data_IF_448169181862
#
_entry.id   IF_448169181862
#
_cell.length_a   1.000
_cell.length_b   1.000
_cell.length_c   1.000
_cell.angle_alpha   90.00
_cell.angle_beta   90.00
_cell.angle_gamma   90.00
#
_symmetry.space_group_name_H-M   'P 1'
#
loop_
_entity.id
_entity.type
_entity.pdbx_description
1 polymer ?
#
# COMPACT_ATOMS: atom_id res chain seq x y z
N UNK A 1 38.79 -6.85 -76.71
CA UNK A 1 38.38 -8.05 -76.02
C UNK A 1 37.68 -8.31 -75.29
N UNK A 2 36.74 -8.97 -75.50
CA UNK A 2 35.64 -8.63 -74.44
C UNK A 2 35.81 -10.17 -73.31
N UNK A 3 36.53 -9.75 -72.18
CA UNK A 3 37.09 -11.10 -71.61
C UNK A 3 35.38 -11.57 -71.14
N UNK A 4 35.21 -12.78 -70.88
CA UNK A 4 33.86 -13.43 -70.59
C UNK A 4 33.94 -14.27 -69.53
N UNK A 5 33.93 -13.90 -68.17
CA UNK A 5 33.57 -14.63 -67.21
C UNK A 5 33.48 -15.87 -67.52
N UNK A 6 34.22 -16.92 -67.16
CA UNK A 6 33.69 -18.86 -66.83
C UNK A 6 31.82 -18.67 -66.02
N UNK A 7 31.14 -19.47 -66.03
CA UNK A 7 29.90 -19.27 -65.29
C UNK A 7 30.49 -19.81 -64.00
N UNK A 8 32.04 -20.64 -63.51
CA UNK A 8 32.35 -20.73 -62.40
C UNK A 8 32.46 -19.39 -61.51
N UNK A 9 33.55 -18.40 -62.24
CA UNK A 9 34.29 -17.16 -61.83
C UNK A 9 32.55 -16.31 -61.26
N UNK A 10 31.71 -16.44 -62.52
CA UNK A 10 30.66 -15.62 -61.71
C UNK A 10 29.63 -16.21 -60.32
N UNK A 11 29.62 -17.41 -60.92
CA UNK A 11 29.23 -18.50 -59.51
C UNK A 11 30.07 -17.55 -57.92
N UNK A 12 31.24 -17.75 -57.89
CA UNK A 12 32.07 -17.38 -56.96
C UNK A 12 31.93 -16.26 -56.85
N UNK A 13 31.88 -15.03 -57.58
CA UNK A 13 31.81 -13.59 -57.66
C UNK A 13 30.65 -13.74 -56.09
N UNK A 14 29.42 -14.65 -57.07
CA UNK A 14 27.81 -14.30 -56.16
C UNK A 14 27.62 -14.39 -54.85
N UNK A 15 28.61 -15.83 -54.63
CA UNK A 15 28.34 -16.52 -52.93
C UNK A 15 29.44 -15.73 -52.66
N UNK A 16 30.35 -14.65 -52.78
CA UNK A 16 31.43 -14.04 -51.82
C UNK A 16 30.60 -12.84 -51.38
N UNK A 17 29.79 -12.00 -52.29
CA UNK A 17 29.14 -10.88 -52.38
C UNK A 17 28.11 -11.00 -51.36
N UNK A 18 27.38 -12.34 -51.35
CA UNK A 18 26.62 -12.87 -50.56
C UNK A 18 27.09 -12.95 -49.17
N UNK A 19 28.06 -13.49 -49.11
CA UNK A 19 28.77 -13.70 -48.10
C UNK A 19 29.11 -12.36 -46.77
N UNK A 20 29.49 -11.42 -48.16
CA UNK A 20 30.11 -10.08 -47.60
C UNK A 20 28.29 -9.11 -46.90
N UNK A 21 27.05 -9.37 -47.91
CA UNK A 21 26.13 -8.93 -46.94
C UNK A 21 25.47 -9.01 -45.97
N UNK A 22 25.64 -10.96 -45.82
CA UNK A 22 25.21 -11.15 -44.43
C UNK A 22 26.42 -10.61 -43.22
N UNK A 23 27.64 -10.59 -43.53
CA UNK A 23 28.62 -10.42 -42.54
C UNK A 23 28.34 -8.89 -42.40
N UNK A 24 27.97 -8.16 -43.35
CA UNK A 24 27.65 -6.42 -42.82
C UNK A 24 26.42 -6.11 -42.30
N UNK A 25 25.65 -7.36 -42.19
CA UNK A 25 24.07 -7.09 -41.80
C UNK A 25 23.98 -7.71 -39.85
N UNK A 26 24.99 -8.48 -39.67
CA UNK A 26 25.28 -9.15 -38.58
C UNK A 26 26.04 -8.23 -37.32
N UNK A 27 26.76 -6.95 -38.00
CA UNK A 27 27.56 -6.29 -37.06
C UNK A 27 26.57 -4.94 -36.31
N UNK A 28 25.22 -5.10 -37.09
CA UNK A 28 24.30 -3.80 -36.40
C UNK A 28 23.37 -4.11 -34.90
N UNK A 29 24.10 -4.97 -34.17
CA UNK A 29 22.55 -5.13 -32.92
C UNK A 29 23.70 -4.61 -31.78
N UNK A 30 23.63 -3.18 -31.79
CA UNK A 30 23.71 -2.56 -30.59
C UNK A 30 22.84 -3.18 -29.15
N UNK A 31 23.08 -3.95 -28.52
CA UNK A 31 22.66 -3.89 -26.73
C UNK A 31 22.91 -2.40 -26.00
N UNK A 32 22.08 -1.97 -25.96
CA UNK A 32 21.91 -0.75 -24.89
C UNK A 32 21.74 -1.25 -23.57
N UNK A 33 22.30 -1.66 -22.76
CA UNK A 33 22.17 -2.03 -21.43
C UNK A 33 21.97 -0.85 -20.70
N UNK A 34 21.26 -0.39 -19.56
CA UNK A 34 20.87 0.44 -18.85
C UNK A 34 21.19 0.42 -17.23
N UNK A 35 21.72 0.30 -16.83
CA UNK A 35 22.18 -0.11 -15.47
C UNK A 35 21.78 1.22 -14.29
N UNK A 36 20.38 0.72 -13.49
CA UNK A 36 19.81 1.38 -12.52
C UNK A 36 20.24 1.31 -10.95
N UNK A 37 20.93 1.73 -10.55
CA UNK A 37 21.24 1.89 -8.42
C UNK A 37 19.61 2.09 -8.00
N UNK A 38 18.89 1.28 -7.74
CA UNK A 38 17.63 1.94 -6.83
C UNK A 38 18.15 1.87 -5.18
N UNK A 39 18.25 2.77 -4.39
CA UNK A 39 18.10 3.03 -3.17
C UNK A 39 17.00 2.70 -2.49
N UNK A 40 16.83 2.10 -1.67
CA UNK A 40 15.66 1.68 -0.40
C UNK A 40 15.88 2.58 0.82
N UNK A 41 15.07 3.99 1.07
CA UNK A 41 15.30 4.08 2.68
C UNK A 41 14.58 4.13 3.23
N UNK A 42 14.55 4.17 4.43
CA UNK A 42 13.38 4.01 5.64
C UNK A 42 12.38 4.87 5.17
N UNK A 43 11.10 4.86 5.48
CA UNK A 43 9.89 5.54 5.37
C UNK A 43 10.06 6.49 6.32
N UNK A 44 9.96 7.77 6.08
CA UNK A 44 9.87 9.44 6.66
C UNK A 44 8.80 9.26 7.62
N UNK A 45 7.24 8.91 6.52
CA UNK A 45 5.78 8.73 7.49
C UNK A 45 6.07 6.82 7.47
N UNK A 46 5.49 6.99 8.86
CA UNK A 46 5.23 5.51 9.26
C UNK A 46 4.29 5.16 10.73
N UNK A 47 3.63 4.30 10.89
CA UNK A 47 2.80 3.86 12.08
C UNK A 47 3.73 3.92 13.71
N UNK A 48 3.33 4.82 14.24
CA UNK A 48 3.34 4.38 15.90
C UNK A 48 2.61 3.75 16.84
N UNK A 49 2.68 3.48 17.55
CA UNK A 49 1.89 2.58 18.74
C UNK A 49 1.40 3.88 19.54
N UNK A 50 -0.33 3.77 20.00
CA UNK A 50 -1.10 4.91 20.23
C UNK A 50 -0.68 4.37 21.56
N UNK A 51 -1.45 5.21 22.88
CA UNK A 51 -1.27 5.31 24.23
C UNK A 51 -2.56 4.17 24.32
N UNK A 52 -3.46 3.77 23.70
CA UNK A 52 -4.59 2.79 23.64
C UNK A 52 -4.18 0.98 23.73
N UNK A 53 -2.99 1.11 23.46
CA UNK A 53 -2.43 -0.30 23.13
C UNK A 53 -2.12 -0.66 24.04
N UNK A 54 -2.26 -2.13 24.38
CA UNK A 54 -2.54 -2.89 25.89
C UNK A 54 -3.73 -2.27 26.51
N UNK A 55 -4.94 -1.89 26.38
CA UNK A 55 -5.78 -1.22 27.15
C UNK A 55 -7.11 -1.91 26.56
N UNK A 56 -7.92 -2.41 27.18
CA UNK A 56 -9.37 -2.88 27.02
C UNK A 56 -9.44 -3.97 25.64
N UNK A 57 -7.90 -4.82 25.57
CA UNK A 57 -8.14 -6.01 25.16
C UNK A 57 -6.84 -5.70 23.82
N UNK A 58 -6.77 -4.35 23.51
CA UNK A 58 -6.80 -4.03 22.05
C UNK A 58 -5.02 -3.97 21.81
N UNK A 59 -4.63 -4.84 21.00
CA UNK A 59 -3.00 -5.38 20.77
C UNK A 59 -2.47 -4.19 19.44
N UNK A 60 -2.05 -3.34 19.38
CA UNK A 60 -1.32 -2.86 17.99
C UNK A 60 0.33 -3.63 17.59
N UNK A 61 0.41 -4.28 16.70
CA UNK A 61 1.74 -4.68 15.87
C UNK A 61 1.63 -4.09 14.89
N UNK A 62 2.84 -3.15 14.60
CA UNK A 62 3.54 -2.46 13.84
C UNK A 62 4.04 -3.70 12.87
N UNK A 63 3.90 -3.45 11.34
CA UNK A 63 4.90 -4.44 10.65
C UNK A 63 6.03 -3.84 10.01
N UNK A 64 6.83 -4.38 9.36
CA UNK A 64 8.09 -3.84 8.86
C UNK A 64 8.34 -2.67 8.24
N UNK A 65 9.12 -2.02 8.15
CA UNK A 65 8.99 -0.41 8.04
C UNK A 65 8.47 0.17 8.34
N UNK A 66 7.64 -0.21 9.20
CA UNK A 66 6.07 0.96 10.18
C UNK A 66 5.07 1.24 9.44
N UNK A 67 5.50 0.59 8.14
CA UNK A 67 3.96 1.37 7.06
C UNK A 67 2.91 0.70 6.89
N UNK A 68 2.83 -0.38 7.89
CA UNK A 68 1.93 -1.35 8.22
C UNK A 68 1.51 -1.33 9.64
N UNK A 69 -0.08 -1.97 9.51
CA UNK A 69 -0.68 -1.66 11.22
C UNK A 69 -1.82 -2.83 11.64
N UNK A 70 -1.44 -3.59 12.31
CA UNK A 70 -2.09 -5.14 12.57
C UNK A 70 -2.87 -4.61 13.85
N UNK A 71 -4.17 -4.40 14.16
CA UNK A 71 -5.36 -4.36 15.04
C UNK A 71 -5.66 -5.27 15.35
N UNK A 72 -5.46 -6.05 16.58
CA UNK A 72 -5.90 -7.19 17.13
C UNK A 72 -6.88 -7.05 18.38
N UNK A 73 -7.81 -7.71 18.57
CA UNK A 73 -8.57 -8.10 19.99
C UNK A 73 -9.47 -6.28 20.31
N UNK A 74 -9.62 -5.76 18.94
CA UNK A 74 -10.70 -4.32 18.77
C UNK A 74 -12.49 -5.19 19.24
N UNK A 75 -12.38 -4.42 20.49
CA UNK A 75 -13.89 -4.82 21.00
C UNK A 75 -14.75 -3.84 20.80
N UNK A 76 -16.42 -3.93 20.64
CA UNK A 76 -17.09 -3.43 20.60
C UNK A 76 -18.18 -3.23 21.77
N UNK A 77 -19.62 -2.42 21.89
CA UNK A 77 -20.72 -2.66 22.94
C UNK A 77 -21.93 -3.20 22.19
N UNK A 78 -22.77 -3.59 22.10
CA UNK A 78 -23.82 -4.00 21.99
C UNK A 78 -24.80 -3.07 21.64
N UNK A 79 -25.04 -2.62 20.34
CA UNK A 79 -25.90 -1.25 20.67
C UNK A 79 -25.30 0.17 20.64
N UNK A 80 -24.34 -0.02 21.13
CA UNK A 80 -23.11 1.02 21.63
C UNK A 80 -21.98 1.59 20.88
N UNK A 81 -21.99 2.81 20.35
CA UNK A 81 -20.63 2.72 19.61
C UNK A 81 -19.12 3.24 20.91
N UNK A 82 -18.11 2.50 20.29
CA UNK A 82 -17.20 2.56 21.66
C UNK A 82 -15.85 3.18 20.58
N UNK A 83 -15.45 3.47 21.31
CA UNK A 83 -14.28 4.61 20.32
C UNK A 83 -12.59 4.54 21.43
N UNK A 84 -11.77 4.20 20.58
CA UNK A 84 -10.31 4.27 20.95
C UNK A 84 -10.08 5.50 20.39
N UNK A 85 -9.08 6.22 21.34
CA UNK A 85 -8.66 7.55 20.59
C UNK A 85 -7.39 7.89 20.17
N UNK A 86 -6.53 6.80 20.89
CA UNK A 86 -5.25 6.82 20.30
C UNK A 86 -5.06 5.24 20.52
N UNK A 87 -5.45 4.87 19.78
CA UNK A 87 -4.85 3.13 19.52
C UNK A 87 -3.23 3.03 18.97
N UNK A 88 -3.35 4.35 17.82
CA UNK A 88 -2.26 4.38 16.44
C UNK A 88 -2.04 5.93 16.46
N UNK A 89 -1.01 5.99 15.86
CA UNK A 89 -0.50 7.09 15.34
C UNK A 89 0.25 7.44 14.05
N UNK A 90 0.23 8.21 13.38
CA UNK A 90 0.75 8.07 11.83
C UNK A 90 1.96 9.35 12.26
N UNK A 91 3.08 9.23 11.98
CA UNK A 91 4.27 10.21 12.32
C UNK A 91 4.64 10.60 10.83
N UNK A 92 4.86 11.55 10.92
CA UNK A 92 6.06 12.19 10.09
C UNK A 92 7.63 12.69 10.54
N UNK A 93 8.47 12.16 10.31
CA UNK A 93 9.73 12.07 10.69
C UNK A 93 10.84 12.57 9.79
N UNK A 94 9.88 12.78 7.88
CA UNK A 94 10.88 13.93 7.27
C UNK A 94 10.62 15.42 7.94
N UNK A 95 11.69 16.16 6.54
CA UNK A 95 11.80 17.48 6.79
C UNK A 95 10.95 18.46 6.27
N UNK A 96 10.15 17.42 5.30
CA UNK A 96 9.13 18.13 4.64
C UNK A 96 7.36 17.64 4.91
N UNK A 97 5.98 18.34 4.80
CA UNK A 97 5.16 17.73 4.88
C UNK A 97 4.99 16.88 3.73
N UNK A 98 3.75 16.23 3.98
CA UNK A 98 3.40 14.90 3.19
C UNK A 98 1.97 14.56 3.11
N UNK A 99 1.73 14.39 1.89
CA UNK A 99 0.04 13.66 1.84
C UNK A 99 -0.25 12.22 1.73
N UNK A 100 -1.27 12.25 2.91
CA UNK A 100 -1.40 10.68 3.43
C UNK A 100 -2.57 9.95 2.69
N UNK A 101 -3.06 8.67 2.61
CA UNK A 101 -4.02 8.30 2.35
C UNK A 101 -4.19 7.13 3.51
N UNK A 102 -5.43 6.58 4.04
CA UNK A 102 -5.35 5.01 4.27
C UNK A 102 -5.71 4.27 3.09
N UNK A 103 -5.25 2.83 3.49
CA UNK A 103 -5.68 1.72 2.26
C UNK A 103 -5.47 0.73 3.31
N UNK A 104 -6.69 0.25 2.92
CA UNK A 104 -7.22 -1.32 3.61
C UNK A 104 -6.00 -2.32 3.05
N UNK A 105 -5.23 -3.22 3.80
CA UNK A 105 -4.73 -3.97 3.86
C UNK A 105 -5.07 -6.29 3.59
N UNK A 106 -5.93 -5.92 5.06
CA UNK A 106 -6.36 -7.27 5.39
C UNK A 106 -7.94 -7.12 5.59
N UNK A 107 -8.90 -7.64 5.15
CA UNK A 107 -9.98 -7.74 5.67
C UNK A 107 -9.99 -8.34 7.22
N UNK A 108 -11.03 -7.73 7.81
CA UNK A 108 -11.28 -8.75 8.66
C UNK A 108 -11.74 -10.03 9.11
N UNK A 109 -10.87 -10.59 9.70
CA UNK A 109 -10.72 -12.24 9.61
C UNK A 109 -11.86 -13.28 10.35
N UNK A 110 -12.99 -12.40 11.21
CA UNK A 110 -13.86 -12.82 11.74
C UNK A 110 -14.80 -12.78 12.26
N UNK A 111 -16.25 -13.12 13.08
CA UNK A 111 -17.01 -12.57 13.92
C UNK A 111 -18.03 -11.56 12.86
N UNK A 112 -18.13 -11.99 11.33
CA UNK A 112 -19.26 -10.70 11.12
C UNK A 112 -20.55 -10.22 11.62
N UNK A 113 -20.95 -11.64 12.33
CA UNK A 113 -22.67 -11.35 12.84
C UNK A 113 -22.45 -10.72 14.34
N UNK A 114 -21.02 -10.19 15.01
CA UNK A 114 -21.30 -9.66 15.88
C UNK A 114 -20.87 -8.67 16.27
N UNK A 115 -20.62 -7.95 14.79
CA UNK A 115 -20.28 -6.33 14.58
C UNK A 115 -20.75 -5.88 13.47
N UNK A 116 -21.19 -4.61 13.70
CA UNK A 116 -22.23 -3.89 12.79
C UNK A 116 -21.38 -2.96 11.97
N UNK A 117 -20.08 -2.61 12.65
CA UNK A 117 -18.78 -1.70 11.63
C UNK A 117 -17.63 -1.61 12.78
N UNK A 118 -16.23 -1.25 12.46
CA UNK A 118 -15.03 -1.10 12.48
C UNK A 118 -14.55 -0.06 11.57
N UNK A 119 -14.39 1.33 12.06
CA UNK A 119 -14.16 2.24 11.63
C UNK A 119 -12.68 3.15 11.71
N UNK A 120 -12.24 3.52 10.75
CA UNK A 120 -10.70 4.19 11.24
C UNK A 120 -11.21 5.76 10.91
N UNK A 121 -10.57 6.60 11.15
CA UNK A 121 -10.33 7.97 11.40
C UNK A 121 -9.04 8.34 11.19
N UNK A 122 -8.37 8.95 10.25
CA UNK A 122 -7.04 9.59 10.20
C UNK A 122 -7.75 10.94 10.34
N UNK A 123 -7.82 11.53 11.76
CA UNK A 123 -8.19 12.53 12.54
C UNK A 123 -6.96 13.41 12.31
N UNK A 124 -6.05 13.93 11.09
CA UNK A 124 -5.98 15.17 10.98
C UNK A 124 -6.05 16.43 11.68
N UNK A 125 -4.97 17.38 11.16
CA UNK A 125 -5.25 18.77 11.78
C UNK A 125 -6.29 19.56 11.44
N UNK A 126 -6.52 19.75 10.15
CA UNK A 126 -7.56 20.05 9.28
C UNK A 126 -8.63 19.37 9.42
N UNK A 127 -9.79 20.06 8.76
CA UNK A 127 -10.85 19.13 8.64
C UNK A 127 -11.12 18.71 7.57
N UNK A 128 -10.05 18.92 6.73
CA UNK A 128 -10.77 18.54 5.12
C UNK A 128 -9.46 17.05 5.13
N UNK A 129 -9.06 17.08 5.60
CA UNK A 129 -7.73 15.76 6.05
C UNK A 129 -8.00 14.67 6.63
N UNK A 130 -9.25 15.24 7.17
CA UNK A 130 -9.72 13.46 8.02
C UNK A 130 -10.12 12.90 6.81
N UNK A 131 -9.91 11.46 6.80
CA UNK A 131 -10.18 10.34 5.90
C UNK A 131 -10.68 9.27 6.66
N UNK A 132 -11.63 8.82 5.98
CA UNK A 132 -12.41 7.40 6.93
C UNK A 132 -12.34 6.31 6.19
N UNK A 133 -11.88 5.01 6.80
CA UNK A 133 -11.71 3.99 6.07
C UNK A 133 -12.62 3.15 6.53
N UNK A 134 -13.90 2.69 6.10
CA UNK A 134 -14.82 2.15 7.12
C UNK A 134 -15.01 -0.10 6.57
N UNK A 135 -14.94 -0.06 7.25
CA UNK A 135 -15.79 -1.49 7.40
C UNK A 135 -16.92 -1.92 8.41
N UNK A 136 -17.82 -2.51 7.44
CA UNK A 136 -18.92 -2.39 7.75
C UNK A 136 -19.82 -4.30 7.58
N UNK A 137 -20.18 -4.73 8.82
CA UNK A 137 -20.72 -5.92 8.72
C UNK A 137 -22.42 -6.21 8.23
N UNK A 138 -23.15 -7.25 7.56
CA UNK A 138 -24.51 -7.52 7.33
C UNK A 138 -24.57 -8.44 8.10
N UNK A 139 -23.88 -9.25 8.94
CA UNK A 139 -24.19 -10.17 9.94
C UNK A 139 -23.62 -11.47 9.43
N UNK A 140 -23.40 -11.62 7.90
CA UNK A 140 -23.06 -12.92 7.36
C UNK A 140 -21.38 -12.38 6.86
N UNK A 141 -21.25 -11.60 6.15
CA UNK A 141 -20.11 -11.15 5.59
C UNK A 141 -19.58 -10.00 5.95
N UNK A 142 -18.15 -9.40 6.03
CA UNK A 142 -17.33 -7.71 6.18
C UNK A 142 -17.79 -7.29 4.62
N UNK A 143 -18.23 -6.24 4.58
CA UNK A 143 -17.61 -5.32 3.60
C UNK A 143 -16.63 -4.35 3.77
N UNK A 144 -15.36 -4.28 3.49
CA UNK A 144 -14.42 -3.82 3.18
C UNK A 144 -14.01 -3.06 2.30
N UNK A 145 -13.73 -1.31 2.16
CA UNK A 145 -13.51 -1.09 1.64
C UNK A 145 -12.58 -1.15 0.34
N UNK A 146 -13.31 -1.05 -0.88
CA UNK A 146 -12.32 -1.52 -1.98
C UNK A 146 -11.02 -0.67 -2.93
N UNK A 147 -11.19 0.36 -1.81
CA UNK A 147 -10.35 0.88 -2.37
C UNK A 147 -9.26 2.06 -1.34
N UNK A 148 -8.22 2.50 -1.63
CA UNK A 148 -7.88 3.51 -0.81
C UNK A 148 -8.57 4.95 -0.35
N UNK A 149 -8.38 5.92 0.77
CA UNK A 149 -8.94 6.81 0.97
C UNK A 149 -8.67 7.68 0.05
N UNK A 150 -9.22 9.51 -0.20
CA UNK A 150 -8.68 10.24 -1.08
C UNK A 150 -7.34 10.34 -0.11
N UNK A 151 -6.67 11.36 -0.89
CA UNK A 151 -5.40 11.97 -0.52
C UNK A 151 -5.52 13.33 0.29
N UNK A 152 -4.97 13.54 1.29
CA UNK A 152 -4.64 14.19 2.16
C UNK A 152 -4.47 16.09 1.17
N UNK A 153 -4.84 16.94 1.90
CA UNK A 153 -4.66 18.41 0.00
C UNK A 153 -4.60 19.39 1.23
N UNK A 154 -5.18 19.91 2.49
CA UNK A 154 -4.85 20.59 2.76
C UNK A 154 -3.72 20.77 3.66
N UNK A 155 -2.40 20.46 3.01
CA UNK A 155 -0.77 20.74 3.32
C UNK A 155 -0.14 19.48 4.00
N UNK A 156 -1.12 18.49 4.07
CA UNK A 156 -0.66 17.56 4.43
C UNK A 156 -0.18 17.24 6.08
N UNK A 157 0.04 16.08 6.34
CA UNK A 157 1.43 15.83 7.76
C UNK A 157 2.47 16.67 8.02
N UNK A 158 2.93 17.89 8.79
CA UNK A 158 3.88 18.78 9.18
C UNK A 158 5.47 17.75 9.19
N UNK A 159 6.50 18.66 9.16
CA UNK A 159 7.48 17.59 9.50
C UNK A 159 7.22 17.76 10.90
N UNK A 160 7.83 16.30 11.31
CA UNK A 160 7.72 15.72 13.01
C UNK A 160 6.30 15.90 13.62
N UNK A 161 5.03 15.94 12.92
CA UNK A 161 4.15 15.99 13.29
C UNK A 161 3.40 14.14 13.54
N UNK A 162 2.28 14.22 14.44
CA UNK A 162 1.55 13.23 14.46
C UNK A 162 0.55 13.64 14.29
N UNK A 163 -0.22 12.51 13.51
CA UNK A 163 -2.02 12.67 13.41
C UNK A 163 -2.27 11.40 14.32
N UNK A 164 -2.99 10.93 15.59
CA UNK A 164 -4.08 9.95 15.87
C UNK A 164 -4.70 9.33 14.65
N UNK A 165 -4.92 7.97 14.41
CA UNK A 165 -5.71 7.34 14.06
C UNK A 165 -6.76 6.52 14.59
N UNK A 166 -8.36 7.26 15.18
CA UNK A 166 -9.23 6.64 16.10
C UNK A 166 -10.10 6.11 15.34
N UNK A 167 -10.17 4.91 16.18
CA UNK A 167 -10.67 3.63 15.82
C UNK A 167 -12.66 3.50 16.63
N UNK A 168 -13.30 3.64 15.74
CA UNK A 168 -14.80 3.51 16.17
C UNK A 168 -15.09 2.07 15.99
N UNK A 169 -15.72 1.20 16.90
CA UNK A 169 -16.58 0.06 16.85
C UNK A 169 -18.34 -0.03 17.46
N UNK A 170 -18.46 -0.94 16.91
CA UNK A 170 -19.96 -1.00 17.20
C UNK A 170 -20.09 -2.41 16.92
N UNK A 171 -20.76 -2.82 18.01
CA UNK A 171 -21.16 -4.95 18.09
C UNK A 171 -23.01 -4.87 17.68
N UNK A 172 -23.58 -5.51 17.46
CA UNK A 172 -24.96 -6.01 16.76
C UNK A 172 -25.23 -6.02 18.20
N UNK A 173 -26.67 -5.96 17.97
CA UNK A 173 -27.50 -5.70 19.38
C UNK A 173 -27.22 -7.65 20.25
N UNK A 174 -27.16 -8.77 19.66
CA UNK A 174 -27.10 -10.07 19.83
C UNK A 174 -25.55 -10.65 19.96
N UNK A 175 -24.66 -9.78 20.06
CA UNK A 175 -23.07 -10.02 19.91
C UNK A 175 -23.11 -10.80 22.07
N UNK A 176 -21.98 -11.55 21.87
CA UNK A 176 -22.03 -12.38 22.95
C UNK A 176 -20.49 -11.25 23.64
N UNK A 177 -20.20 -11.89 24.85
CA UNK A 177 -18.90 -11.33 25.37
C UNK A 177 -18.16 -11.55 24.67
N UNK A 178 -16.98 -11.30 24.41
CA UNK A 178 -15.07 -11.42 24.18
C UNK A 178 -15.42 -11.73 22.67
N UNK A 179 -16.38 -11.44 22.31
CA UNK A 179 -15.85 -11.20 20.91
C UNK A 179 -14.79 -10.71 19.82
N UNK A 180 -14.02 -10.32 19.15
CA UNK A 180 -13.13 -9.56 18.75
C UNK A 180 -12.75 -9.89 16.96
N UNK A 181 -11.94 -8.86 17.07
CA UNK A 181 -12.26 -8.97 15.05
C UNK A 181 -10.64 -8.73 15.23
N UNK A 182 -9.62 -8.89 13.78
CA UNK A 182 -8.24 -8.35 13.10
C UNK A 182 -8.36 -7.89 11.94
N UNK A 183 -8.23 -6.58 12.20
CA UNK A 183 -8.02 -5.83 10.66
C UNK A 183 -6.35 -5.38 10.54
N UNK A 184 -5.99 -5.04 9.05
CA UNK A 184 -4.90 -4.77 8.83
C UNK A 184 -4.81 -3.45 7.96
N UNK A 185 -4.21 -2.56 8.61
CA UNK A 185 -4.48 -1.03 7.01
C UNK A 185 -2.74 -0.44 7.02
N UNK A 186 -2.87 0.07 6.02
CA UNK A 186 -1.12 0.88 5.47
C UNK A 186 -1.59 1.96 5.42
N UNK A 187 -0.59 3.22 5.53
CA UNK A 187 -0.21 4.28 4.41
C UNK A 187 0.35 4.29 3.46
N UNK A 188 -0.51 5.00 2.72
CA UNK A 188 0.08 5.42 1.15
C UNK A 188 0.72 7.17 1.79
N UNK A 189 2.33 7.36 0.83
CA UNK A 189 2.51 8.77 1.26
C UNK A 189 2.94 9.17 -0.30
N UNK A 190 2.65 10.28 -1.08
CA UNK A 190 3.11 11.22 -1.97
C UNK A 190 3.70 12.44 -1.73
#
# INVERSE_FOLDING_TARGET
MKRVFSKSAKLLILTLMSILVISATAAMYYSLSMSSTIDVYAADIYFVVGNDNGTKGLIVTIGSQNTTATLSGLRAYPNATFTYTDPLRVRNNGASAANLRLVPDLDPSTNPEDFVYVKFLLNATAAADRKWLNYTSNGVTWTSPSSPTSWTTAGGIGASAEWPVVIITMANATATASESVTISIKIDVD
#
